data_IF_646385603888
#
_entry.id   IF_646385603888
#
_cell.length_a   1.000
_cell.length_b   1.000
_cell.length_c   1.000
_cell.angle_alpha   90.00
_cell.angle_beta   90.00
_cell.angle_gamma   90.00
#
_symmetry.space_group_name_H-M   'P 1'
#
loop_
_entity.id
_entity.type
_entity.pdbx_description
1 polymer ?
#
# COMPACT_ATOMS: atom_id res chain seq x y z
N UNK A 1 4.20 -62.18 18.79
CA UNK A 1 5.79 -61.99 19.97
C UNK A 1 6.55 -62.54 19.62
N UNK A 2 7.55 -61.19 19.89
CA UNK A 2 7.82 -60.46 20.46
C UNK A 2 8.10 -58.88 20.12
N UNK A 3 7.81 -57.63 20.27
CA UNK A 3 8.36 -56.47 20.00
C UNK A 3 10.03 -56.37 20.36
N UNK A 4 10.85 -55.75 19.69
CA UNK A 4 11.64 -54.78 20.46
C UNK A 4 12.48 -53.46 19.38
N UNK A 5 12.24 -52.05 20.02
CA UNK A 5 12.82 -51.21 19.75
C UNK A 5 12.79 -50.53 21.17
N UNK A 6 13.92 -49.00 21.26
CA UNK A 6 14.38 -48.19 20.55
C UNK A 6 15.68 -47.81 21.08
N UNK A 7 16.42 -46.79 20.47
CA UNK A 7 16.43 -45.85 21.37
C UNK A 7 18.26 -44.92 20.25
N UNK A 8 18.42 -44.09 19.68
CA UNK A 8 18.41 -42.80 20.22
C UNK A 8 20.20 -41.90 19.64
N UNK A 9 20.89 -41.48 19.05
CA UNK A 9 21.57 -40.75 19.08
C UNK A 9 23.11 -40.69 19.18
N UNK A 10 23.45 -39.15 18.59
CA UNK A 10 24.53 -38.70 18.24
C UNK A 10 25.19 -39.14 16.60
N UNK A 11 25.54 -38.23 15.86
CA UNK A 11 25.63 -36.68 15.99
C UNK A 11 27.42 -36.83 15.22
N UNK A 12 27.46 -35.90 14.14
CA UNK A 12 28.85 -35.51 13.36
C UNK A 12 27.85 -34.81 12.68
N UNK A 13 29.02 -33.56 12.85
CA UNK A 13 29.07 -32.22 11.96
C UNK A 13 30.76 -31.98 11.27
N UNK A 14 30.13 -32.38 9.66
CA UNK A 14 31.41 -32.03 8.89
C UNK A 14 30.74 -31.48 7.55
N UNK A 15 30.24 -30.29 7.17
CA UNK A 15 30.69 -29.20 7.19
C UNK A 15 31.40 -29.23 5.77
N UNK A 16 30.78 -28.71 4.24
CA UNK A 16 31.33 -28.95 2.73
C UNK A 16 31.29 -29.38 1.96
N UNK A 17 30.38 -29.40 1.01
CA UNK A 17 30.23 -27.90 0.39
C UNK A 17 28.58 -27.62 -0.26
N UNK A 18 28.73 -26.43 -0.15
CA UNK A 18 27.47 -25.87 -0.98
C UNK A 18 28.15 -24.95 -1.97
N UNK A 19 27.51 -25.05 -3.11
CA UNK A 19 27.78 -24.06 -4.35
C UNK A 19 26.35 -23.10 -4.47
N UNK A 20 26.43 -22.20 -3.99
CA UNK A 20 26.09 -21.23 -4.80
C UNK A 20 26.19 -19.59 -4.38
N UNK A 21 26.70 -18.58 -5.05
CA UNK A 21 27.17 -17.51 -4.18
C UNK A 21 26.00 -16.86 -4.84
N UNK A 22 25.91 -15.34 -4.27
CA UNK A 22 25.41 -14.08 -4.80
C UNK A 22 24.63 -13.43 -5.03
N UNK A 23 23.49 -13.37 -4.85
CA UNK A 23 22.59 -12.09 -5.31
C UNK A 23 21.92 -11.59 -3.94
N UNK A 24 22.27 -10.10 -3.31
CA UNK A 24 21.56 -9.89 -2.40
C UNK A 24 20.88 -8.65 -3.36
N UNK A 25 19.78 -8.98 -3.71
CA UNK A 25 18.42 -7.75 -4.04
C UNK A 25 17.19 -8.32 -3.07
N UNK A 26 17.32 -7.12 -2.05
CA UNK A 26 16.04 -6.79 -1.01
C UNK A 26 14.70 -6.91 -1.54
N UNK A 27 14.60 -7.91 -0.17
CA UNK A 27 13.40 -8.73 0.06
C UNK A 27 12.54 -7.05 0.09
N UNK A 28 11.43 -6.20 -0.82
CA UNK A 28 10.99 -5.23 -0.19
C UNK A 28 9.39 -5.89 -1.26
N UNK A 29 8.82 -6.85 -0.94
CA UNK A 29 7.83 -7.36 -1.63
C UNK A 29 7.08 -8.06 -0.69
N UNK A 30 6.72 -7.63 1.00
CA UNK A 30 6.08 -7.84 2.39
C UNK A 30 5.32 -6.71 2.37
N UNK A 31 4.23 -6.49 1.27
CA UNK A 31 2.74 -5.76 2.20
C UNK A 31 1.73 -5.46 1.41
N UNK A 32 0.90 -6.40 0.81
CA UNK A 32 -0.07 -6.40 -0.18
C UNK A 32 -1.28 -7.15 0.40
N UNK A 33 -2.83 -6.61 0.87
CA UNK A 33 -3.44 -7.66 1.35
C UNK A 33 -4.28 -8.29 0.09
N UNK A 34 -3.26 -8.98 -0.81
CA UNK A 34 -3.99 -10.22 -1.16
C UNK A 34 -3.78 -11.49 -0.83
N UNK A 35 -3.31 -11.66 0.70
CA UNK A 35 -3.44 -12.69 1.05
C UNK A 35 -4.75 -13.46 1.56
N UNK A 36 -6.02 -12.18 1.47
CA UNK A 36 -6.54 -12.71 1.79
C UNK A 36 -7.88 -13.72 1.14
N UNK A 37 -8.35 -14.52 0.66
CA UNK A 37 -8.98 -15.48 -0.02
C UNK A 37 -8.90 -14.56 -1.26
N UNK A 38 -8.71 -14.61 -2.54
CA UNK A 38 -8.89 -14.02 -3.68
C UNK A 38 -10.38 -15.02 -4.28
N UNK A 39 -11.33 -14.12 -4.48
CA UNK A 39 -12.51 -14.75 -4.97
C UNK A 39 -12.05 -15.15 -6.91
N UNK A 40 -12.32 -15.84 -7.41
CA UNK A 40 -12.32 -15.95 -8.84
C UNK A 40 -13.82 -14.98 -9.56
N UNK A 41 -13.12 -14.50 -10.32
CA UNK A 41 -14.34 -13.71 -11.31
C UNK A 41 -13.76 -13.81 -12.61
N UNK A 42 -15.73 -13.81 -13.56
CA UNK A 42 -14.90 -14.08 -14.84
C UNK A 42 -15.41 -12.31 -15.64
N UNK A 43 -14.68 -11.81 -16.31
CA UNK A 43 -15.35 -10.70 -16.66
C UNK A 43 -14.55 -10.35 -18.30
N UNK A 44 -15.64 -9.63 -18.89
CA UNK A 44 -15.41 -9.87 -20.47
C UNK A 44 -14.71 -8.42 -20.78
N UNK A 45 -13.97 -8.33 -21.46
CA UNK A 45 -13.01 -7.16 -22.01
C UNK A 45 -13.01 -6.87 -23.70
N UNK A 46 -12.37 -5.97 -24.14
CA UNK A 46 -12.81 -5.57 -25.45
C UNK A 46 -11.27 -6.00 -26.09
N UNK A 47 -11.53 -7.03 -26.98
CA UNK A 47 -9.92 -7.75 -27.36
C UNK A 47 -9.14 -6.88 -27.75
N UNK A 48 -8.76 -5.64 -28.37
CA UNK A 48 -7.76 -4.57 -28.08
C UNK A 48 -7.20 -4.66 -26.77
N UNK A 49 -7.67 -3.75 -26.14
CA UNK A 49 -7.29 -3.84 -24.56
C UNK A 49 -7.28 -5.29 -23.99
N UNK A 50 -7.16 -7.01 -24.27
CA UNK A 50 -6.45 -7.92 -24.15
C UNK A 50 -4.81 -7.74 -24.81
N UNK A 51 -4.98 -7.37 -25.87
CA UNK A 51 -3.87 -7.28 -26.68
C UNK A 51 -2.68 -6.30 -26.03
N UNK A 52 -3.48 -5.19 -25.45
CA UNK A 52 -2.29 -3.82 -25.17
C UNK A 52 -1.83 -4.67 -23.67
N UNK A 53 -2.90 -5.02 -22.63
CA UNK A 53 -2.44 -5.85 -21.48
C UNK A 53 -1.32 -7.09 -21.55
N UNK A 54 -1.46 -7.93 -22.44
CA UNK A 54 -0.46 -9.23 -23.20
C UNK A 54 0.82 -7.93 -23.42
N UNK A 55 0.92 -7.43 -23.79
CA UNK A 55 2.12 -6.63 -24.31
C UNK A 55 2.46 -6.03 -23.26
N UNK A 56 2.03 -5.45 -21.91
CA UNK A 56 2.38 -4.58 -21.01
C UNK A 56 3.17 -6.26 -20.19
N UNK A 57 1.98 -6.60 -20.14
CA UNK A 57 2.29 -8.05 -18.67
C UNK A 57 3.94 -8.56 -19.42
N UNK A 58 3.94 -8.83 -20.54
CA UNK A 58 5.39 -9.66 -21.43
C UNK A 58 6.24 -8.00 -21.28
N UNK A 59 6.43 -6.76 -21.30
CA UNK A 59 7.38 -6.45 -20.98
C UNK A 59 7.64 -6.09 -19.31
N UNK A 60 7.11 -6.37 -18.75
CA UNK A 60 7.02 -6.33 -17.13
C UNK A 60 7.61 -7.39 -16.50
N UNK A 61 7.54 -8.61 -17.11
CA UNK A 61 7.94 -10.00 -16.70
C UNK A 61 6.68 -10.42 -15.58
N UNK A 62 5.12 -9.99 -15.87
CA UNK A 62 4.48 -10.33 -15.34
C UNK A 62 2.81 -10.96 -15.79
N UNK A 63 2.02 -11.87 -15.32
CA UNK A 63 0.83 -12.44 -15.50
C UNK A 63 -0.07 -11.35 -15.95
N UNK A 64 -0.74 -11.37 -16.90
CA UNK A 64 -1.85 -10.53 -17.76
C UNK A 64 -2.92 -10.43 -16.28
N UNK A 65 -3.31 -11.68 -15.98
CA UNK A 65 -4.03 -11.75 -14.64
C UNK A 65 -3.90 -10.58 -13.84
N UNK A 66 -2.02 -10.09 -13.11
CA UNK A 66 -1.88 -9.54 -12.15
C UNK A 66 -2.07 -7.76 -12.87
N UNK A 67 -2.14 -7.39 -14.00
CA UNK A 67 -2.36 -6.44 -14.14
C UNK A 67 -3.98 -5.97 -14.41
N UNK A 68 -4.81 -7.26 -14.44
CA UNK A 68 -5.79 -7.37 -14.19
C UNK A 68 -6.90 -6.90 -12.59
N UNK A 69 -5.95 -7.58 -12.25
CA UNK A 69 -6.01 -7.60 -10.41
C UNK A 69 -5.72 -6.18 -9.99
N UNK A 70 -4.45 -5.41 -10.60
CA UNK A 70 -4.02 -4.36 -9.97
C UNK A 70 -5.25 -3.06 -10.96
N UNK A 71 -5.49 -3.47 -12.09
CA UNK A 71 -6.67 -2.32 -12.45
C UNK A 71 -7.68 -2.30 -12.10
N UNK A 72 -8.36 -3.86 -11.41
CA UNK A 72 -9.46 -3.72 -10.70
C UNK A 72 -9.53 -3.00 -9.21
N UNK A 73 -8.30 -3.40 -8.81
CA UNK A 73 -8.04 -2.71 -7.23
C UNK A 73 -8.18 -1.37 -7.35
N UNK A 74 -7.26 -0.28 -8.76
CA UNK A 74 -6.99 0.70 -8.68
C UNK A 74 -8.72 1.60 -8.73
N UNK A 75 -9.47 0.76 -9.85
CA UNK A 75 -11.14 0.96 -9.52
C UNK A 75 -12.09 1.15 -8.72
N UNK A 76 -11.59 0.53 -7.82
CA UNK A 76 -12.12 0.29 -6.38
C UNK A 76 -11.76 0.95 -5.48
N UNK A 77 -11.00 1.26 -5.57
CA UNK A 77 -9.93 2.92 -4.56
C UNK A 77 -10.77 4.03 -4.92
N UNK A 78 -10.47 3.88 -6.52
CA UNK A 78 -10.99 5.56 -7.12
C UNK A 78 -12.59 5.60 -7.07
N UNK A 79 -13.37 4.72 -6.88
CA UNK A 79 -14.45 4.80 -6.37
C UNK A 79 -15.21 4.70 -4.97
N UNK A 80 -13.79 4.47 -3.88
CA UNK A 80 -14.41 4.28 -2.51
C UNK A 80 -14.59 5.89 -1.85
N UNK A 81 -15.99 5.83 -1.83
CA UNK A 81 -16.62 6.93 -1.13
C UNK A 81 -16.48 6.55 0.32
N UNK A 82 -16.22 7.72 0.82
CA UNK A 82 -16.73 7.55 2.83
C UNK A 82 -18.01 7.48 2.64
N UNK A 83 -18.01 6.69 3.64
CA UNK A 83 -19.67 6.53 4.07
C UNK A 83 -20.31 7.97 4.97
N UNK A 84 -18.96 8.19 5.69
CA UNK A 84 -19.39 9.32 6.66
C UNK A 84 -18.49 10.50 6.22
N UNK A 85 -19.22 11.57 6.25
CA UNK A 85 -18.37 12.75 5.65
C UNK A 85 -17.23 13.54 7.01
N UNK A 86 -15.84 12.95 6.13
CA UNK A 86 -14.26 13.54 6.71
C UNK A 86 -15.02 14.59 7.65
N UNK A 87 -15.68 15.97 7.56
CA UNK A 87 -16.21 17.07 8.12
C UNK A 87 -17.10 16.98 9.02
N UNK A 88 -17.90 16.46 9.85
CA UNK A 88 -19.17 17.07 10.40
C UNK A 88 -19.77 18.77 10.84
N UNK A 89 -18.46 19.56 10.63
CA UNK A 89 -18.65 20.67 10.17
C UNK A 89 -18.50 21.41 8.84
N UNK A 90 -19.29 22.01 8.35
CA UNK A 90 -19.76 23.17 7.02
C UNK A 90 -19.07 24.44 7.53
N UNK A 91 -17.78 24.95 6.58
CA UNK A 91 -18.04 26.32 6.97
C UNK A 91 -18.37 26.98 6.21
N UNK A 92 -19.22 28.59 6.74
CA UNK A 92 -19.64 29.18 5.52
C UNK A 92 -18.40 30.18 4.66
N UNK A 93 -17.77 29.45 3.45
CA UNK A 93 -16.85 30.26 2.55
C UNK A 93 -17.42 31.63 2.27
N UNK A 94 -16.62 32.30 1.99
CA UNK A 94 -16.84 33.71 1.64
C UNK A 94 -17.04 33.70 0.60
N UNK A 95 -17.97 32.68 -0.27
CA UNK A 95 -18.42 32.81 -1.74
C UNK A 95 -17.48 32.47 -2.52
N UNK A 96 -16.10 32.45 -2.47
CA UNK A 96 -15.24 32.13 -3.38
C UNK A 96 -14.26 31.70 -2.73
N UNK A 97 -13.00 31.41 -4.15
CA UNK A 97 -12.29 30.64 -3.92
C UNK A 97 -10.75 31.40 -3.35
N UNK A 98 -10.32 31.27 -2.35
CA UNK A 98 -8.68 31.86 -2.08
C UNK A 98 -8.15 31.64 -2.76
N UNK A 99 -6.66 32.46 -3.34
CA UNK A 99 -6.28 32.22 -4.35
C UNK A 99 -4.71 31.41 -2.91
N UNK A 100 -3.78 30.72 -4.04
CA UNK A 100 -2.72 30.45 -3.02
C UNK A 100 -1.85 31.30 -1.90
N UNK A 101 -1.51 32.18 -2.52
CA UNK A 101 -0.96 33.28 -1.48
C UNK A 101 -1.91 33.77 -0.83
N UNK A 102 -3.22 33.67 -0.81
CA UNK A 102 -3.78 35.02 -0.08
C UNK A 102 -4.01 33.80 1.32
N UNK A 103 -4.03 32.28 0.87
CA UNK A 103 -4.49 30.55 1.80
C UNK A 103 -2.95 31.43 2.90
N UNK A 104 -1.85 31.02 2.17
CA UNK A 104 -0.42 31.38 3.15
C UNK A 104 -0.41 32.34 3.81
N UNK A 105 -0.62 33.58 3.24
CA UNK A 105 -0.38 34.62 3.98
C UNK A 105 -1.65 34.70 5.14
N UNK A 106 -2.41 34.46 5.07
CA UNK A 106 -3.49 33.92 6.20
C UNK A 106 -3.28 32.95 7.11
N UNK A 107 -3.01 31.59 6.84
CA UNK A 107 -2.02 30.88 7.42
C UNK A 107 -1.19 30.74 8.38
N UNK A 108 0.22 31.86 7.97
CA UNK A 108 1.33 32.02 8.14
C UNK A 108 0.50 33.43 9.23
N UNK A 109 -0.22 33.97 9.14
CA UNK A 109 -0.72 34.78 10.13
C UNK A 109 -1.55 34.47 11.36
N UNK A 110 -2.19 33.50 11.34
CA UNK A 110 -3.16 33.12 12.29
C UNK A 110 -1.83 32.03 13.37
N UNK A 111 -0.78 31.33 12.50
CA UNK A 111 0.41 31.01 13.35
C UNK A 111 1.37 31.71 14.12
N UNK A 112 1.26 33.00 13.91
CA UNK A 112 1.90 33.93 14.30
C UNK A 112 1.22 34.52 15.54
N UNK A 113 -0.03 34.78 15.19
CA UNK A 113 -1.20 35.11 16.23
C UNK A 113 -0.77 34.13 17.83
N UNK A 114 -1.39 32.72 17.41
CA UNK A 114 -0.70 31.58 18.04
C UNK A 114 0.27 31.33 19.12
N UNK A 115 0.97 31.58 18.26
CA UNK A 115 2.83 31.87 19.16
C UNK A 115 3.33 33.21 19.37
N UNK A 116 1.99 34.50 20.15
CA UNK A 116 2.41 35.37 21.15
C UNK A 116 2.89 34.53 22.29
N UNK A 117 3.26 35.66 23.30
CA UNK A 117 3.73 35.20 24.29
C UNK A 117 2.71 35.15 25.33
N UNK A 118 2.20 34.31 26.08
CA UNK A 118 0.73 34.50 27.39
C UNK A 118 1.43 35.51 27.93
N UNK A 119 0.37 36.62 27.74
CA UNK A 119 0.49 37.83 28.65
C UNK A 119 -0.47 37.46 29.78
N UNK A 120 0.80 36.47 30.45
CA UNK A 120 -0.45 36.59 32.02
C UNK A 120 -0.13 37.92 32.72
N UNK A 121 -1.66 38.38 32.50
CA UNK A 121 -1.48 39.47 33.81
C UNK A 121 -1.75 38.31 35.27
N UNK A 122 -0.76 38.71 35.72
CA UNK A 122 -0.32 39.07 36.99
C UNK A 122 -0.90 40.09 37.67
N UNK A 123 -1.44 39.98 39.08
CA UNK A 123 -1.74 40.53 39.99
C UNK A 123 -2.64 42.22 40.40
#
# INVERSE_FOLDING_TARGET
>A
MMAAGPRLGSGDHSMQDHPYGHLGVSIWYMDYPWYMSMKRTNVYADPEDLAIIKEAAKRRGISEAEIIRQGIHLAAMANRVWDEPLFSRTFEGTGRTPSKPEVRDVVADAVRRETGPDSGSAA
#
